data_IF_332560061071
#
_entry.id   IF_332560061071
#
_cell.length_a   1.000
_cell.length_b   1.000
_cell.length_c   1.000
_cell.angle_alpha   90.00
_cell.angle_beta   90.00
_cell.angle_gamma   90.00
#
_symmetry.space_group_name_H-M   'P 1'
#
loop_
_entity.id
_entity.type
_entity.pdbx_description
1 polymer ?
#
# COMPACT_ATOMS: atom_id res chain seq x y z
N UNK A 1 28.12 66.85 41.77
CA UNK A 1 29.87 67.19 41.44
C UNK A 1 30.36 66.36 42.70
N UNK A 2 31.15 65.55 42.41
CA UNK A 2 31.78 64.82 41.25
C UNK A 2 31.90 63.31 41.38
N UNK A 3 31.18 62.41 40.65
CA UNK A 3 31.55 60.91 40.00
C UNK A 3 33.52 60.90 39.98
N UNK A 4 33.76 59.31 40.21
CA UNK A 4 33.23 58.11 39.22
C UNK A 4 34.21 57.27 39.76
N UNK A 5 33.61 56.21 39.85
CA UNK A 5 34.04 54.48 39.10
C UNK A 5 35.20 54.48 39.45
N UNK A 6 35.06 52.88 40.13
CA UNK A 6 36.84 52.41 38.83
C UNK A 6 35.89 50.71 39.48
N UNK A 7 35.75 49.86 38.35
CA UNK A 7 35.67 48.24 38.37
C UNK A 7 36.08 47.63 38.64
N UNK A 8 35.68 45.83 38.50
CA UNK A 8 36.21 44.68 38.26
C UNK A 8 37.26 43.91 39.07
N UNK A 9 36.84 42.55 39.63
CA UNK A 9 36.92 41.48 39.99
C UNK A 9 35.68 40.70 40.34
N UNK A 10 34.76 39.79 40.20
CA UNK A 10 35.25 38.46 38.98
C UNK A 10 35.28 37.28 39.97
N UNK A 11 34.25 36.36 40.17
CA UNK A 11 33.87 35.48 40.18
C UNK A 11 32.41 34.82 39.53
N UNK A 12 33.07 33.50 38.22
CA UNK A 12 32.06 33.08 37.37
C UNK A 12 31.51 31.87 38.37
N UNK A 13 30.25 31.98 38.32
CA UNK A 13 29.30 30.10 38.73
C UNK A 13 29.13 29.54 37.42
N UNK A 14 29.38 27.95 37.40
CA UNK A 14 29.54 27.12 36.61
C UNK A 14 27.84 26.98 36.20
N UNK A 15 27.42 26.72 34.96
CA UNK A 15 25.84 26.90 34.87
C UNK A 15 25.73 25.15 34.78
N UNK A 16 24.71 25.26 34.71
CA UNK A 16 23.55 24.27 35.11
C UNK A 16 23.62 23.46 33.43
N UNK A 17 24.35 21.97 33.55
CA UNK A 17 24.10 21.33 32.14
C UNK A 17 23.25 21.15 32.11
N UNK A 18 21.94 21.56 30.76
CA UNK A 18 20.83 21.03 30.35
C UNK A 18 21.23 19.56 29.94
N UNK A 19 20.84 18.70 30.54
CA UNK A 19 20.64 17.54 29.65
C UNK A 19 19.90 17.22 28.48
N UNK A 20 20.65 16.87 27.44
CA UNK A 20 20.14 16.51 26.43
C UNK A 20 18.85 16.13 26.45
N UNK A 21 17.83 16.54 26.59
CA UNK A 21 16.46 16.10 26.16
C UNK A 21 16.64 14.39 25.30
N UNK A 22 16.20 13.23 26.14
CA UNK A 22 15.87 12.20 25.15
C UNK A 22 15.02 12.61 23.81
N UNK A 23 15.71 12.20 22.73
CA UNK A 23 14.55 12.43 21.72
C UNK A 23 13.83 11.13 21.47
N UNK A 24 12.95 10.94 21.85
CA UNK A 24 11.96 10.03 22.01
C UNK A 24 11.12 10.33 20.32
N UNK A 25 12.45 9.49 19.73
CA UNK A 25 11.41 8.43 19.07
C UNK A 25 10.13 8.13 18.42
N UNK A 26 9.09 8.51 18.90
CA UNK A 26 7.76 7.55 18.93
C UNK A 26 7.23 8.16 17.66
N UNK A 27 6.32 7.15 16.76
CA UNK A 27 5.89 7.25 15.31
C UNK A 27 4.94 8.68 15.65
N UNK A 28 5.09 8.87 14.63
CA UNK A 28 4.09 10.43 14.78
C UNK A 28 2.65 9.50 14.72
N UNK A 29 1.25 10.59 15.29
CA UNK A 29 0.32 10.30 15.06
C UNK A 29 0.09 9.50 14.06
N UNK A 30 0.21 10.34 12.64
CA UNK A 30 0.02 9.80 10.95
C UNK A 30 0.61 9.04 10.95
N UNK A 31 1.64 8.54 11.07
CA UNK A 31 3.07 7.09 10.81
C UNK A 31 2.29 6.04 12.22
N UNK A 32 1.41 6.01 12.94
CA UNK A 32 1.01 4.72 14.01
C UNK A 32 -0.16 4.64 12.96
N UNK A 33 -0.95 5.25 12.59
CA UNK A 33 -2.18 4.84 11.58
C UNK A 33 -2.15 4.09 10.44
N UNK A 34 -0.47 4.66 9.69
CA UNK A 34 -0.68 4.25 8.53
C UNK A 34 -0.12 2.74 9.10
N UNK A 35 0.53 2.79 10.08
CA UNK A 35 1.06 1.33 10.51
C UNK A 35 0.16 0.61 10.66
N UNK A 36 -1.28 0.98 11.68
CA UNK A 36 -2.35 -0.03 12.02
C UNK A 36 -3.48 0.04 10.59
N UNK A 37 -3.58 0.65 9.89
CA UNK A 37 -4.20 0.32 8.55
C UNK A 37 -3.19 -0.57 8.26
N UNK A 38 -1.89 -0.65 7.79
CA UNK A 38 -1.36 -1.95 6.64
C UNK A 38 -1.67 -3.22 7.71
N UNK A 39 -1.68 -2.98 8.91
CA UNK A 39 -2.08 -4.39 9.68
C UNK A 39 -3.09 -5.32 9.62
N UNK A 40 -3.80 -3.95 9.70
CA UNK A 40 -5.50 -4.67 9.32
C UNK A 40 -5.84 -5.45 8.58
N UNK A 41 -5.00 -4.78 7.10
CA UNK A 41 -5.24 -5.07 5.52
C UNK A 41 -4.55 -6.56 5.55
N UNK A 42 -2.88 -6.32 5.81
CA UNK A 42 -2.44 -7.85 6.32
C UNK A 42 -3.38 -8.57 7.12
N UNK A 43 -3.63 -8.58 7.82
CA UNK A 43 -4.69 -9.48 9.28
C UNK A 43 -5.94 -10.37 7.68
N UNK A 44 -6.59 -9.09 6.80
CA UNK A 44 -7.32 -9.52 6.00
C UNK A 44 -7.17 -10.51 5.10
N UNK A 45 -5.65 -9.88 4.36
CA UNK A 45 -5.14 -10.72 3.08
C UNK A 45 -4.93 -12.25 3.58
N UNK A 46 -4.06 -12.47 5.06
CA UNK A 46 -4.35 -14.12 5.45
C UNK A 46 -5.18 -14.78 5.72
N UNK A 47 -6.61 -13.78 6.00
CA UNK A 47 -7.84 -14.17 6.20
C UNK A 47 -8.31 -15.04 4.76
N UNK A 48 -8.08 -14.17 3.93
CA UNK A 48 -9.01 -14.66 2.57
C UNK A 48 -8.11 -15.92 2.01
N UNK A 49 -6.64 -15.72 2.03
CA UNK A 49 -5.76 -16.94 1.94
C UNK A 49 -6.18 -18.21 2.58
N UNK A 50 -5.96 -17.80 3.59
CA UNK A 50 -6.24 -19.22 4.48
C UNK A 50 -7.72 -19.68 4.42
N UNK A 51 -8.76 -19.06 3.79
CA UNK A 51 -10.36 -19.30 3.46
C UNK A 51 -10.34 -19.35 2.35
N UNK A 52 -9.50 -19.67 1.19
CA UNK A 52 -9.88 -19.98 0.14
C UNK A 52 -10.53 -18.67 -0.97
N UNK A 53 -10.41 -17.74 0.13
CA UNK A 53 -11.05 -16.91 -1.30
C UNK A 53 -12.39 -16.43 -0.37
N UNK A 54 -12.41 -16.43 1.16
CA UNK A 54 -14.12 -16.22 1.69
C UNK A 54 -13.28 -14.73 2.09
N UNK A 55 -14.69 -14.04 1.96
CA UNK A 55 -14.56 -12.52 2.39
C UNK A 55 -14.76 -12.94 4.00
N UNK A 56 -13.31 -12.55 4.96
CA UNK A 56 -13.90 -12.27 6.31
C UNK A 56 -14.37 -11.09 6.95
N UNK A 57 -15.38 -11.22 7.81
CA UNK A 57 -15.87 -10.44 8.60
C UNK A 57 -15.24 -9.36 9.31
N UNK A 58 -15.48 -8.33 9.79
CA UNK A 58 -14.25 -8.03 10.28
C UNK A 58 -14.46 -7.79 11.90
N UNK A 59 -15.23 -8.92 12.22
CA UNK A 59 -14.87 -9.65 13.55
C UNK A 59 -13.78 -10.56 13.66
N UNK A 60 -13.62 -11.30 12.04
CA UNK A 60 -12.43 -12.09 12.14
C UNK A 60 -10.75 -11.81 11.98
N UNK A 61 -11.28 -10.46 11.69
CA UNK A 61 -9.82 -9.54 11.11
C UNK A 61 -9.90 -8.91 12.32
N UNK A 62 -10.28 -8.28 13.25
CA UNK A 62 -10.11 -7.84 14.79
C UNK A 62 -9.40 -8.48 15.81
N UNK A 63 -10.05 -9.76 15.79
CA UNK A 63 -9.28 -11.08 16.40
C UNK A 63 -7.87 -10.96 15.79
N UNK A 64 -7.81 -11.79 14.45
CA UNK A 64 -6.51 -11.69 13.99
C UNK A 64 -5.44 -10.89 13.61
N UNK A 65 -5.85 -9.45 14.24
CA UNK A 65 -4.88 -8.30 14.42
C UNK A 65 -4.34 -8.13 15.83
N UNK A 66 -5.50 -8.68 16.44
CA UNK A 66 -4.88 -8.15 17.91
C UNK A 66 -6.72 -6.73 18.83
N UNK A 67 -7.13 -6.57 17.74
CA UNK A 67 -8.10 -5.33 18.17
C UNK A 67 -9.07 -4.96 18.55
N UNK A 68 -9.76 -4.19 19.23
CA UNK A 68 -10.96 -4.26 19.12
C UNK A 68 -12.06 -3.86 17.76
N UNK A 69 -13.18 -4.12 17.59
CA UNK A 69 -13.72 -4.41 16.55
C UNK A 69 -13.68 -2.35 15.57
N UNK A 70 -14.13 -1.82 17.23
CA UNK A 70 -14.31 -0.50 17.07
C UNK A 70 -13.33 0.00 16.20
N UNK A 71 -11.66 0.13 16.26
CA UNK A 71 -10.80 0.34 15.83
C UNK A 71 -10.85 -0.01 14.72
N UNK A 72 -10.70 -1.42 14.26
CA UNK A 72 -10.60 -1.78 12.89
C UNK A 72 -11.57 -1.24 12.34
N UNK A 73 -12.86 -0.64 12.38
CA UNK A 73 -13.70 0.31 11.51
C UNK A 73 -13.33 1.50 11.65
N UNK A 74 -12.30 2.04 11.95
CA UNK A 74 -11.48 3.10 11.33
C UNK A 74 -10.25 2.88 10.05
N UNK A 75 -10.09 1.75 9.88
CA UNK A 75 -9.20 1.82 8.72
C UNK A 75 -10.31 0.68 7.19
N UNK A 76 -11.32 0.01 7.63
CA UNK A 76 -11.99 -0.42 6.84
C UNK A 76 -13.59 -0.33 7.40
N UNK A 77 -14.21 0.10 6.51
CA UNK A 77 -15.73 0.63 6.80
C UNK A 77 -16.77 -0.63 7.09
N UNK A 78 -16.14 -1.46 5.89
CA UNK A 78 -17.15 -3.17 5.42
C UNK A 78 -16.12 -3.97 4.85
N UNK A 79 -16.40 -5.11 4.41
CA UNK A 79 -15.50 -6.28 3.36
C UNK A 79 -15.58 -5.85 2.48
N UNK A 80 -16.98 -5.12 1.69
CA UNK A 80 -16.91 -4.65 0.29
C UNK A 80 -15.28 -3.79 0.50
N UNK A 81 -15.62 -2.90 1.39
CA UNK A 81 -14.50 -1.55 1.33
C UNK A 81 -13.03 -2.50 1.37
N UNK A 82 -13.03 -3.28 2.32
CA UNK A 82 -11.72 -4.13 2.80
C UNK A 82 -11.13 -4.95 1.26
N UNK A 83 -12.25 -5.52 0.55
CA UNK A 83 -11.56 -5.73 -0.66
C UNK A 83 -11.08 -5.07 -1.35
N UNK A 84 -12.28 -3.65 -1.85
CA UNK A 84 -11.42 -2.19 -2.56
C UNK A 84 -10.48 -1.83 -2.55
N UNK A 85 -9.45 -2.00 -0.76
CA UNK A 85 -8.55 -1.26 -0.50
C UNK A 85 -7.41 -2.26 -0.69
N UNK A 86 -7.83 -3.76 -0.35
CA UNK A 86 -6.74 -4.19 -1.16
C UNK A 86 -6.75 -4.72 -2.25
N UNK A 87 -7.78 -4.71 -3.60
CA UNK A 87 -7.08 -4.83 -4.75
C UNK A 87 -6.35 -3.35 -5.19
N UNK A 88 -6.48 -1.85 -4.25
CA UNK A 88 -5.80 -0.50 -4.48
C UNK A 88 -4.60 -0.91 -4.21
N UNK A 89 -4.25 -1.85 -3.30
CA UNK A 89 -2.89 -2.15 -3.06
C UNK A 89 -1.86 -3.23 -3.65
N UNK A 90 -2.50 -4.38 -4.55
CA UNK A 90 -1.79 -5.11 -5.33
C UNK A 90 -1.82 -4.73 -6.57
N UNK A 91 -2.91 -3.74 -7.70
CA UNK A 91 -2.80 -3.70 -8.60
C UNK A 91 -1.43 -2.75 -9.01
N UNK A 92 -1.06 -1.41 -8.03
CA UNK A 92 0.01 -1.09 -8.56
C UNK A 92 1.62 -1.72 -7.84
N UNK A 93 1.28 -2.63 -7.01
CA UNK A 93 2.32 -3.08 -7.15
C UNK A 93 2.64 -4.34 -8.13
N UNK A 94 1.42 -5.08 -8.91
CA UNK A 94 1.70 -5.80 -9.79
C UNK A 94 1.99 -5.01 -11.39
N UNK A 95 1.55 -3.71 -11.44
CA UNK A 95 2.00 -2.45 -12.74
C UNK A 95 2.87 -2.44 -12.96
N UNK A 96 3.83 -2.43 -11.25
CA UNK A 96 5.18 -1.87 -11.34
C UNK A 96 6.14 -3.39 -11.39
N UNK A 97 6.11 -4.26 -11.03
CA UNK A 97 6.34 -5.53 -11.70
C UNK A 97 6.26 -5.85 -12.96
N UNK A 98 5.34 -5.41 -13.61
CA UNK A 98 5.12 -5.80 -14.84
C UNK A 98 5.82 -4.97 -15.51
N UNK A 99 5.94 -3.36 -15.37
CA UNK A 99 6.96 -2.26 -16.08
C UNK A 99 8.08 -2.85 -15.95
N UNK A 100 8.65 -3.30 -15.02
CA UNK A 100 10.33 -3.70 -14.65
C UNK A 100 10.29 -4.60 -15.49
N UNK A 101 9.90 -5.55 -15.52
CA UNK A 101 10.28 -7.17 -16.83
C UNK A 101 9.74 -6.27 -18.01
N UNK A 102 8.75 -5.49 -18.39
CA UNK A 102 8.37 -5.50 -20.05
C UNK A 102 10.15 -4.33 -20.20
N UNK A 103 10.23 -3.24 -19.03
CA UNK A 103 11.94 -2.68 -19.37
C UNK A 103 13.07 -3.49 -19.66
N UNK A 104 13.25 -4.88 -19.10
CA UNK A 104 14.24 -5.70 -19.50
C UNK A 104 14.07 -6.59 -20.45
N UNK A 105 12.99 -6.78 -21.07
CA UNK A 105 12.59 -7.58 -22.75
C UNK A 105 12.85 -6.36 -23.83
N UNK A 106 13.40 -7.28 -24.68
CA UNK A 106 13.50 -6.38 -25.96
C UNK A 106 12.08 -5.62 -26.37
N UNK A 107 11.58 -4.65 -27.21
CA UNK A 107 10.56 -4.28 -28.20
C UNK A 107 9.41 -5.81 -29.06
N UNK A 108 10.16 -6.96 -29.17
CA UNK A 108 9.36 -7.84 -29.76
C UNK A 108 8.40 -8.40 -28.90
N UNK A 109 7.28 -8.99 -29.85
CA UNK A 109 5.75 -8.66 -28.84
C UNK A 109 5.80 -10.39 -28.43
N UNK A 110 6.65 -11.31 -28.99
CA UNK A 110 6.66 -12.59 -28.37
C UNK A 110 7.64 -12.70 -26.87
N UNK A 111 8.15 -11.71 -26.81
CA UNK A 111 9.20 -11.60 -25.77
C UNK A 111 8.23 -11.03 -24.47
N UNK A 112 7.90 -10.12 -24.89
CA UNK A 112 6.46 -8.93 -24.18
C UNK A 112 5.63 -9.74 -23.76
N UNK A 113 4.65 -10.46 -24.47
CA UNK A 113 3.84 -11.48 -24.09
C UNK A 113 4.43 -12.18 -22.90
N UNK A 114 5.34 -13.07 -23.35
CA UNK A 114 6.40 -13.90 -22.46
C UNK A 114 6.53 -13.73 -21.31
N UNK A 115 6.73 -12.23 -20.94
CA UNK A 115 7.07 -11.37 -19.89
C UNK A 115 5.65 -10.99 -19.13
N UNK A 116 4.80 -10.59 -19.91
CA UNK A 116 3.28 -10.46 -19.30
C UNK A 116 2.83 -11.87 -18.27
N UNK A 117 3.34 -13.35 -19.03
CA UNK A 117 2.78 -14.44 -18.61
C UNK A 117 3.59 -14.72 -17.86
N UNK A 118 4.74 -14.37 -17.85
CA UNK A 118 6.11 -14.79 -16.17
C UNK A 118 5.36 -13.70 -14.94
N UNK A 119 5.22 -12.45 -15.57
CA UNK A 119 4.46 -11.67 -14.09
C UNK A 119 2.68 -11.88 -13.56
N UNK A 120 2.07 -12.36 -14.46
CA UNK A 120 1.05 -12.54 -13.93
C UNK A 120 0.77 -13.89 -13.46
N UNK A 121 0.84 -14.42 -14.43
CA UNK A 121 0.33 -16.40 -13.59
C UNK A 121 0.99 -16.71 -12.05
N UNK A 122 2.43 -16.21 -11.72
CA UNK A 122 2.64 -16.56 -10.26
C UNK A 122 1.64 -15.85 -9.57
N UNK A 123 1.17 -14.44 -9.45
CA UNK A 123 0.37 -13.97 -8.42
C UNK A 123 -0.89 -14.67 -8.55
N UNK A 124 -1.45 -15.59 -9.24
CA UNK A 124 -2.75 -16.17 -9.53
C UNK A 124 -2.12 -17.50 -8.62
N UNK A 125 -1.04 -18.13 -8.70
CA UNK A 125 -0.74 -19.69 -8.42
C UNK A 125 0.09 -19.67 -7.55
N UNK A 126 1.25 -18.65 -6.70
CA UNK A 126 2.32 -19.02 -5.86
C UNK A 126 1.81 -17.55 -4.27
N UNK A 127 0.57 -16.63 -4.57
CA UNK A 127 0.26 -15.36 -4.34
C UNK A 127 -1.01 -15.38 -3.52
N UNK A 128 -1.49 -14.64 -2.77
CA UNK A 128 -2.55 -14.07 -2.29
C UNK A 128 -3.68 -13.59 -3.07
N UNK A 129 -3.22 -13.31 -4.55
CA UNK A 129 -3.94 -12.45 -5.95
C UNK A 129 -5.18 -13.79 -5.92
N UNK A 130 -4.63 -14.65 -6.25
CA UNK A 130 -5.95 -15.76 -6.39
C UNK A 130 -7.13 -15.95 -5.73
N UNK A 131 -6.83 -16.04 -4.30
CA UNK A 131 -7.73 -16.05 -3.49
C UNK A 131 -8.39 -14.46 -3.30
N UNK A 132 -7.45 -13.70 -3.32
CA UNK A 132 -8.25 -12.48 -3.30
C UNK A 132 -9.02 -12.05 -4.65
N UNK A 133 -8.96 -12.51 -5.98
CA UNK A 133 -9.92 -12.57 -7.19
C UNK A 133 -11.16 -12.76 -6.70
N UNK A 134 -11.11 -14.20 -5.94
CA UNK A 134 -11.97 -15.43 -5.48
C UNK A 134 -12.59 -14.52 -4.74
N UNK A 135 -12.61 -13.90 -3.70
CA UNK A 135 -13.19 -13.02 -2.63
C UNK A 135 -13.86 -12.21 -3.26
N UNK A 136 -13.27 -11.06 -4.26
CA UNK A 136 -13.88 -10.22 -5.14
C UNK A 136 -14.70 -10.27 -5.45
N UNK A 137 -14.77 -11.79 -6.33
CA UNK A 137 -16.01 -12.03 -7.69
C UNK A 137 -16.95 -12.49 -6.63
N UNK A 138 -17.52 -12.62 -5.48
CA UNK A 138 -18.34 -12.75 -4.43
C UNK A 138 -18.94 -11.15 -4.44
N UNK A 139 -18.62 -9.95 -4.83
CA UNK A 139 -18.64 -8.65 -4.48
C UNK A 139 -18.56 -7.63 -5.67
N UNK A 140 -19.13 -8.19 -6.74
CA UNK A 140 -18.67 -7.69 -8.48
C UNK A 140 -18.72 -6.50 -8.34
N UNK A 141 -19.39 -5.83 -7.13
CA UNK A 141 -19.49 -4.26 -7.07
C UNK A 141 -18.11 -3.65 -6.49
N UNK A 142 -17.11 -4.47 -6.07
CA UNK A 142 -15.42 -3.79 -5.68
C UNK A 142 -14.80 -4.04 -7.27
N UNK A 143 -15.29 -4.45 -8.15
CA UNK A 143 -14.16 -4.04 -9.63
C UNK A 143 -15.00 -2.89 -9.98
N UNK A 144 -16.50 -2.47 -9.63
CA UNK A 144 -16.92 -1.35 -10.37
C UNK A 144 -16.17 0.05 -9.33
N UNK A 145 -15.95 -0.05 -8.52
CA UNK A 145 -15.22 0.65 -7.71
C UNK A 145 -14.06 1.60 -8.92
N UNK A 146 -14.55 3.14 -8.99
CA UNK A 146 -14.27 3.92 -9.91
C UNK A 146 -12.34 4.13 -9.59
N UNK A 147 -12.10 4.55 -8.38
CA UNK A 147 -10.40 4.09 -8.07
C UNK A 147 -9.93 2.83 -8.30
N UNK A 148 -10.72 1.58 -8.51
CA UNK A 148 -10.39 0.14 -8.89
C UNK A 148 -10.00 0.33 -10.36
N UNK A 149 -11.08 0.59 -10.78
CA UNK A 149 -11.41 0.79 -12.28
C UNK A 149 -9.76 1.83 -13.01
N UNK A 150 -9.70 3.09 -12.18
CA UNK A 150 -9.04 3.80 -12.60
C UNK A 150 -7.50 3.29 -12.22
N UNK A 151 -7.34 2.57 -10.91
CA UNK A 151 -5.91 1.95 -11.18
C UNK A 151 -6.17 0.57 -12.11
N UNK A 152 -6.58 -0.12 -12.49
CA UNK A 152 -6.53 -0.96 -13.60
C UNK A 152 -6.09 -0.85 -15.03
N UNK A 153 -6.77 0.67 -15.38
CA UNK A 153 -6.46 1.52 -16.37
C UNK A 153 -5.18 1.73 -16.80
N UNK A 154 -4.35 1.69 -15.36
CA UNK A 154 -2.86 1.94 -15.60
C UNK A 154 -2.56 0.89 -16.42
N UNK A 155 -2.84 -0.49 -16.62
CA UNK A 155 -2.43 -1.60 -17.58
C UNK A 155 -2.59 -1.44 -19.11
N UNK A 156 -3.39 0.03 -19.56
CA UNK A 156 -3.50 0.32 -20.79
C UNK A 156 -2.25 0.07 -21.51
N UNK A 157 -1.46 1.08 -21.64
CA UNK A 157 -0.18 1.37 -21.76
C UNK A 157 0.69 0.09 -22.08
N UNK A 158 0.71 -0.60 -21.10
CA UNK A 158 1.48 -1.69 -20.86
C UNK A 158 1.11 -2.68 -22.53
N UNK A 159 -0.34 -2.57 -22.19
CA UNK A 159 -1.23 -3.37 -23.45
C UNK A 159 -1.21 -3.17 -24.66
N UNK A 160 -1.20 -1.52 -24.92
CA UNK A 160 -0.67 -1.04 -26.66
C UNK A 160 0.65 -1.48 -26.86
N UNK A 161 1.80 -1.61 -25.98
CA UNK A 161 2.90 -1.99 -25.99
C UNK A 161 3.16 -2.96 -25.97
N UNK A 162 2.51 -4.08 -25.49
CA UNK A 162 2.56 -5.54 -25.82
C UNK A 162 1.84 -6.04 -27.20
N UNK A 163 0.60 -5.64 -27.43
CA UNK A 163 -0.21 -5.98 -28.41
C UNK A 163 0.46 -5.26 -29.93
N UNK A 164 1.52 -4.38 -29.57
CA UNK A 164 1.44 -3.63 -30.80
C UNK A 164 0.94 -2.73 -31.22
N UNK A 165 0.36 -1.80 -31.22
CA UNK A 165 -0.04 -0.91 -32.04
C UNK A 165 0.23 -1.27 -33.72
N UNK A 166 -0.02 -1.82 -34.20
CA UNK A 166 -0.66 -1.27 -35.51
C UNK A 166 -1.82 -1.02 -35.33
N UNK A 167 -1.97 0.06 -35.21
CA UNK A 167 -3.57 0.76 -35.42
C UNK A 167 -3.92 0.36 -36.05
N UNK A 168 -5.00 -0.46 -36.36
CA UNK A 168 -6.50 -0.58 -37.18
C UNK A 168 -7.21 -1.27 -36.79
N UNK A 169 -7.74 -0.26 -35.45
CA UNK A 169 -9.21 -0.94 -35.39
C UNK A 169 -10.23 -0.86 -36.31
N UNK A 170 -10.58 -1.88 -37.09
CA UNK A 170 -11.57 -2.26 -37.71
C UNK A 170 -12.61 -2.05 -37.39
N UNK A 171 -13.06 -1.07 -37.43
CA UNK A 171 -14.60 -0.63 -37.15
C UNK A 171 -15.60 -0.79 -38.27
N UNK A 172 -17.04 -1.54 -37.51
CA UNK A 172 -18.29 -2.09 -38.31
C UNK A 172 -18.54 -1.28 -38.67
#
# INVERSE_FOLDING_TARGET
MTVSTTWLTGSSRPGTRLHGMPKITEPSVPEHRAAQHRAVLDAAERLIVAGEGRVPTIAEVAAEVGLARSSVYLDVASGKDMIIQLLLQAIPAWLDSLTAELDRVGPGPAERLAAYVRVTLPLFVEGSHGPLMSAASTLPETFADERVQESHNGLDPALRELLGDEGDTVRP
#
